data_IF_941375797272
#
_entry.id   IF_941375797272
#
_cell.length_a   1.000
_cell.length_b   1.000
_cell.length_c   1.000
_cell.angle_alpha   90.00
_cell.angle_beta   90.00
_cell.angle_gamma   90.00
#
_symmetry.space_group_name_H-M   'P 1'
#
loop_
_entity.id
_entity.type
_entity.pdbx_description
1 polymer ?
#
# COMPACT_ATOMS: atom_id res chain seq x y z
N UNK A 1 0.49 11.89 -18.59
CA UNK A 1 -0.39 10.54 -18.16
C UNK A 1 0.40 9.92 -17.41
N UNK A 2 -0.11 9.69 -15.49
CA UNK A 2 0.49 8.86 -14.92
C UNK A 2 -0.13 7.45 -14.86
N UNK A 3 0.69 6.59 -14.78
CA UNK A 3 0.38 5.35 -14.57
C UNK A 3 1.01 4.89 -12.87
N UNK A 4 0.34 4.50 -12.17
CA UNK A 4 1.11 3.55 -10.95
C UNK A 4 0.58 2.30 -10.94
N UNK A 5 1.78 1.65 -10.89
CA UNK A 5 1.72 0.18 -10.50
C UNK A 5 2.27 0.00 -9.03
N UNK A 6 1.40 -0.75 -8.54
CA UNK A 6 1.37 -0.92 -7.14
C UNK A 6 1.75 -2.92 -7.27
N UNK A 7 2.84 -2.66 -6.76
CA UNK A 7 3.17 -4.16 -6.57
C UNK A 7 4.32 -4.41 -5.25
N UNK A 8 4.57 -5.63 -5.31
CA UNK A 8 5.65 -5.98 -4.29
C UNK A 8 6.88 -6.79 -5.53
N UNK A 9 8.26 -6.28 -5.28
CA UNK A 9 9.44 -6.64 -6.42
C UNK A 9 9.55 -7.91 -5.78
N UNK A 10 8.98 -8.75 -4.93
CA UNK A 10 9.38 -10.06 -4.69
C UNK A 10 7.90 -10.66 -5.38
N UNK A 11 7.26 -10.20 -5.88
CA UNK A 11 6.05 -10.48 -6.99
C UNK A 11 6.82 -10.95 -8.30
N UNK A 12 6.64 -12.32 -8.86
CA UNK A 12 6.93 -13.06 -10.15
C UNK A 12 6.06 -12.08 -11.40
N UNK A 13 4.52 -11.47 -10.64
CA UNK A 13 3.76 -11.41 -11.82
C UNK A 13 4.10 -9.41 -11.89
N UNK A 14 4.57 -9.44 -10.67
CA UNK A 14 4.56 -7.62 -11.31
C UNK A 14 6.12 -7.83 -12.15
N UNK A 15 7.15 -8.17 -12.43
CA UNK A 15 7.82 -8.54 -13.14
C UNK A 15 7.53 -8.46 -14.43
N UNK A 16 6.72 -9.58 -14.95
CA UNK A 16 6.07 -9.74 -15.94
C UNK A 16 4.89 -8.67 -16.13
N UNK A 17 4.22 -8.01 -15.31
CA UNK A 17 3.53 -7.33 -15.57
C UNK A 17 4.23 -5.70 -16.12
N UNK A 18 5.52 -5.51 -15.58
CA UNK A 18 6.22 -4.62 -15.97
C UNK A 18 6.85 -4.77 -17.44
N UNK A 19 7.08 -6.03 -18.33
CA UNK A 19 7.27 -6.08 -19.68
C UNK A 19 6.10 -6.23 -20.66
N UNK A 20 5.07 -6.52 -19.85
CA UNK A 20 3.56 -6.38 -20.70
C UNK A 20 2.73 -5.14 -20.50
N UNK A 21 3.45 -4.23 -19.57
CA UNK A 21 3.19 -3.04 -19.73
C UNK A 21 4.19 -2.26 -20.79
N UNK A 22 5.42 -2.55 -20.73
CA UNK A 22 6.31 -1.44 -21.57
C UNK A 22 5.87 -2.18 -23.43
N UNK A 23 5.10 -3.44 -23.50
CA UNK A 23 5.37 -3.87 -24.57
C UNK A 23 3.60 -3.09 -25.05
N UNK A 24 2.80 -2.71 -23.58
CA UNK A 24 1.64 -2.18 -24.24
C UNK A 24 1.48 -0.40 -24.80
N UNK A 25 2.90 -0.42 -23.97
CA UNK A 25 3.25 1.66 -24.33
C UNK A 25 4.26 1.63 -25.35
N UNK A 26 4.87 0.33 -26.00
CA UNK A 26 5.72 0.88 -27.44
C UNK A 26 4.51 0.99 -28.18
N UNK A 27 3.11 0.78 -28.37
CA UNK A 27 1.90 0.96 -29.24
C UNK A 27 2.72 2.29 -29.46
N UNK A 28 1.75 3.09 -31.13
CA UNK A 28 2.49 3.84 -31.48
C UNK A 28 1.25 5.39 -31.22
N UNK A 29 0.18 4.76 -30.63
CA UNK A 29 -0.69 5.17 -30.18
C UNK A 29 -0.34 6.12 -29.10
N UNK A 30 0.58 5.66 -28.73
CA UNK A 30 1.69 6.31 -27.23
C UNK A 30 2.26 7.25 -27.52
N UNK A 31 3.12 7.25 -28.86
CA UNK A 31 3.88 8.20 -29.79
C UNK A 31 4.06 10.03 -29.61
N UNK A 32 4.65 10.19 -28.72
CA UNK A 32 4.48 11.88 -27.94
C UNK A 32 3.72 12.11 -27.23
N UNK A 33 3.43 10.60 -26.01
CA UNK A 33 2.37 11.40 -24.66
C UNK A 33 3.24 10.81 -24.01
N UNK A 34 3.72 12.17 -22.94
CA UNK A 34 4.64 12.16 -21.87
C UNK A 34 3.94 11.47 -20.96
N UNK A 35 4.68 10.16 -20.82
CA UNK A 35 4.21 8.63 -19.32
C UNK A 35 5.08 8.68 -18.48
N UNK A 36 4.61 9.01 -17.31
CA UNK A 36 5.24 8.56 -16.13
C UNK A 36 4.60 7.21 -15.57
N UNK A 37 5.30 6.05 -15.50
CA UNK A 37 5.45 5.01 -14.71
C UNK A 37 5.91 5.26 -13.36
N UNK A 38 4.70 4.97 -12.06
CA UNK A 38 5.68 5.34 -10.80
C UNK A 38 5.47 3.69 -10.09
N UNK A 39 6.37 3.77 -9.44
CA UNK A 39 5.99 2.41 -8.54
C UNK A 39 5.76 2.46 -6.87
N UNK A 40 4.55 1.78 -6.78
CA UNK A 40 3.93 2.13 -5.34
C UNK A 40 4.39 0.53 -5.09
N UNK A 41 4.11 0.80 -2.80
CA UNK A 41 4.81 -0.69 -2.55
C UNK A 41 3.48 -1.29 -2.39
N UNK A 42 3.43 -2.46 -2.18
CA UNK A 42 2.96 -3.41 -2.00
C UNK A 42 3.22 -4.78 -1.05
N UNK A 43 3.24 -4.85 -0.31
CA UNK A 43 3.68 -6.23 0.31
C UNK A 43 2.69 -8.01 0.38
N UNK A 44 3.19 -8.95 -0.53
CA UNK A 44 2.37 -9.60 -0.97
C UNK A 44 2.75 -10.84 0.19
N UNK A 45 4.12 -10.86 1.13
CA UNK A 45 4.06 -11.51 2.26
C UNK A 45 4.54 -10.26 3.13
N UNK A 46 3.45 -9.93 4.13
CA UNK A 46 3.87 -9.27 5.08
C UNK A 46 4.47 -9.90 6.79
N UNK A 47 4.50 -11.19 6.52
CA UNK A 47 5.16 -11.77 7.54
C UNK A 47 6.89 -12.06 6.75
N UNK A 48 6.76 -11.49 6.42
CA UNK A 48 8.64 -11.57 5.61
C UNK A 48 9.14 -11.95 6.64
N UNK A 49 10.43 -12.82 7.15
CA UNK A 49 11.37 -12.37 8.17
C UNK A 49 12.45 -11.51 8.05
N UNK A 50 12.95 -11.14 9.28
CA UNK A 50 13.47 -9.72 8.89
C UNK A 50 14.92 -10.07 8.55
N UNK A 51 15.67 -11.43 8.72
CA UNK A 51 16.61 -11.97 7.79
C UNK A 51 15.76 -12.91 6.89
N UNK A 52 16.53 -12.98 5.75
CA UNK A 52 16.03 -13.96 4.12
C UNK A 52 16.46 -15.41 4.87
N UNK A 53 16.13 -16.12 4.35
CA UNK A 53 15.97 -17.87 4.58
C UNK A 53 15.57 -18.03 3.26
N UNK A 54 16.13 -19.42 2.74
CA UNK A 54 16.37 -20.11 1.72
C UNK A 54 15.05 -20.06 1.19
N UNK A 55 14.50 -19.68 -0.07
CA UNK A 55 13.37 -20.06 -0.58
C UNK A 55 12.54 -21.65 -0.32
N UNK A 56 13.17 -22.42 -1.05
CA UNK A 56 13.59 -24.20 -1.02
C UNK A 56 12.92 -24.20 0.57
N UNK A 57 13.41 -23.90 1.71
CA UNK A 57 13.11 -24.20 2.87
C UNK A 57 11.68 -23.75 3.53
N UNK A 58 11.31 -22.28 2.95
CA UNK A 58 10.09 -22.00 3.11
C UNK A 58 9.08 -22.77 2.08
N UNK A 59 8.92 -22.77 1.12
CA UNK A 59 8.31 -23.87 0.30
C UNK A 59 8.26 -25.22 1.19
N UNK A 60 9.09 -25.76 1.63
CA UNK A 60 8.87 -26.84 2.88
C UNK A 60 7.76 -26.94 3.57
N UNK A 61 7.23 -25.89 4.29
CA UNK A 61 6.01 -25.35 5.26
C UNK A 61 5.10 -26.18 4.52
N UNK A 62 4.14 -27.19 4.82
CA UNK A 62 2.76 -27.42 4.62
C UNK A 62 2.00 -25.91 3.84
N UNK A 63 2.08 -25.43 5.38
CA UNK A 63 1.44 -24.11 5.73
C UNK A 63 1.29 -22.89 4.31
N UNK A 64 2.72 -22.66 3.90
CA UNK A 64 3.37 -21.80 2.89
C UNK A 64 2.62 -22.76 1.72
N UNK A 65 2.69 -24.09 1.49
CA UNK A 65 2.23 -24.72 -0.19
C UNK A 65 1.19 -24.86 -0.09
N UNK A 66 -0.01 -24.68 1.03
CA UNK A 66 -1.65 -25.17 0.96
C UNK A 66 -1.63 -23.54 0.37
N UNK A 67 -1.33 -22.48 1.64
CA UNK A 67 -1.50 -20.85 0.60
C UNK A 67 -1.21 -20.52 -0.80
N UNK A 68 -0.17 -21.34 -1.52
CA UNK A 68 0.14 -21.25 -2.70
C UNK A 68 -0.71 -21.69 -3.42
N UNK A 69 -1.53 -23.40 -3.12
CA UNK A 69 -2.40 -23.63 -3.73
C UNK A 69 -4.07 -23.20 -4.41
N UNK A 70 -3.90 -21.76 -3.04
CA UNK A 70 -5.17 -21.48 -3.13
C UNK A 70 -4.82 -20.09 -4.45
N UNK A 71 -3.75 -19.96 -4.71
CA UNK A 71 -3.60 -19.14 -5.75
C UNK A 71 -3.57 -19.94 -6.72
N UNK A 72 -3.40 -20.99 -7.21
CA UNK A 72 -3.27 -21.61 -8.41
C UNK A 72 -4.08 -23.05 -8.22
N UNK A 73 -5.16 -22.83 -8.63
CA UNK A 73 -6.38 -24.28 -8.54
C UNK A 73 -5.83 -25.29 -9.45
N UNK A 74 -5.32 -26.54 -8.75
CA UNK A 74 -5.09 -27.40 -9.82
C UNK A 74 -3.63 -27.72 -10.51
N UNK A 75 -2.67 -26.81 -10.13
CA UNK A 75 -1.41 -27.23 -10.20
C UNK A 75 -0.97 -27.17 -8.51
N UNK A 76 0.54 -27.93 -8.65
CA UNK A 76 1.62 -27.75 -7.25
C UNK A 76 2.19 -26.96 -7.31
N UNK A 77 2.76 -26.11 -6.27
CA UNK A 77 3.72 -25.05 -6.32
C UNK A 77 4.93 -24.88 -7.08
N UNK A 78 5.52 -26.35 -7.29
CA UNK A 78 6.34 -26.64 -8.27
C UNK A 78 5.88 -26.26 -9.59
N UNK A 79 4.89 -26.94 -10.36
CA UNK A 79 4.71 -26.87 -11.71
C UNK A 79 4.04 -25.30 -11.65
N UNK A 80 3.42 -24.77 -10.63
CA UNK A 80 2.90 -23.36 -10.86
C UNK A 80 4.65 -22.43 -11.28
N UNK A 81 5.26 -22.88 -10.40
CA UNK A 81 6.96 -22.03 -11.02
C UNK A 81 7.29 -22.20 -11.81
N UNK A 82 7.14 -23.48 -12.51
CA UNK A 82 7.64 -23.77 -13.65
C UNK A 82 6.88 -23.22 -14.91
N UNK A 83 5.39 -23.16 -14.86
CA UNK A 83 4.74 -22.72 -16.03
C UNK A 83 5.20 -20.90 -15.84
N UNK A 84 5.35 -20.07 -14.64
CA UNK A 84 5.83 -18.68 -14.33
C UNK A 84 7.07 -18.34 -15.18
N UNK A 85 7.64 -19.48 -14.78
CA UNK A 85 9.10 -19.68 -15.22
C UNK A 85 9.56 -19.28 -17.26
N UNK A 86 8.53 -19.99 -17.06
CA UNK A 86 7.89 -20.42 -19.16
C UNK A 86 7.60 -19.35 -19.41
N UNK A 87 6.65 -18.45 -18.73
CA UNK A 87 6.00 -17.19 -18.99
C UNK A 87 7.03 -16.05 -19.43
N UNK A 88 7.97 -16.15 -17.63
CA UNK A 88 8.72 -14.95 -17.53
C UNK A 88 10.02 -15.17 -19.02
N UNK A 89 10.06 -15.99 -19.37
CA UNK A 89 11.47 -16.24 -21.15
C UNK A 89 10.42 -15.90 -21.82
N UNK A 90 9.69 -16.36 -22.13
CA UNK A 90 8.44 -15.72 -23.22
C UNK A 90 8.78 -14.38 -23.40
N UNK A 91 8.33 -13.96 -21.79
CA UNK A 91 8.30 -12.34 -21.97
C UNK A 91 10.08 -11.38 -22.29
N UNK A 92 10.97 -12.32 -22.15
CA UNK A 92 12.35 -11.58 -22.67
C UNK A 92 12.83 -11.64 -21.12
N UNK A 93 12.35 -12.15 -20.18
CA UNK A 93 13.08 -11.47 -18.78
C UNK A 93 14.06 -12.55 -18.60
N UNK A 94 14.81 -13.21 -19.31
CA UNK A 94 16.06 -14.28 -18.81
C UNK A 94 15.78 -15.81 -18.75
N UNK A 95 16.54 -16.66 -19.34
CA UNK A 95 16.22 -18.12 -19.64
C UNK A 95 16.38 -18.75 -18.50
N UNK A 96 16.76 -18.14 -16.92
CA UNK A 96 16.37 -18.76 -15.95
C UNK A 96 15.72 -17.81 -15.30
N UNK A 97 14.52 -17.88 -14.78
CA UNK A 97 13.74 -17.50 -13.27
C UNK A 97 13.75 -18.69 -12.25
N UNK A 98 13.87 -18.05 -10.95
CA UNK A 98 13.18 -17.77 -9.91
C UNK A 98 14.10 -17.45 -8.63
N UNK A 99 13.26 -17.12 -7.77
CA UNK A 99 13.94 -16.78 -6.10
C UNK A 99 14.53 -17.62 -5.64
N UNK A 100 15.43 -17.37 -5.09
CA UNK A 100 16.71 -18.37 -4.43
C UNK A 100 15.90 -18.09 -2.61
N UNK A 101 15.37 -16.81 -2.97
CA UNK A 101 15.72 -16.15 -1.15
C UNK A 101 14.12 -15.57 -0.86
N UNK A 102 13.64 -16.29 0.30
CA UNK A 102 12.31 -15.52 0.97
C UNK A 102 12.76 -14.10 1.75
N UNK A 103 12.70 -12.99 0.91
CA UNK A 103 13.43 -11.76 1.64
C UNK A 103 11.82 -10.75 2.24
N UNK A 104 12.48 -10.18 3.20
CA UNK A 104 11.68 -8.94 3.31
C UNK A 104 12.04 -8.36 1.98
N UNK A 105 10.71 -7.44 1.60
CA UNK A 105 10.95 -6.33 0.37
C UNK A 105 10.72 -4.88 0.56
N UNK A 106 11.02 -4.84 2.00
CA UNK A 106 10.83 -3.41 2.56
C UNK A 106 12.07 -2.39 2.28
N UNK A 107 13.29 -2.92 2.60
CA UNK A 107 13.69 -2.19 2.07
C UNK A 107 14.31 -1.58 0.96
N UNK A 108 13.71 -2.41 -0.37
CA UNK A 108 13.84 -2.85 -1.03
C UNK A 108 12.36 -1.33 -2.01
N UNK A 109 11.53 -1.45 -1.28
CA UNK A 109 10.54 -0.37 -1.71
C UNK A 109 10.86 0.82 -1.02
N UNK A 110 11.46 1.00 -0.08
CA UNK A 110 12.25 2.06 0.40
C UNK A 110 13.28 3.02 -0.57
N UNK A 111 14.02 1.90 -1.75
CA UNK A 111 14.90 2.27 -1.87
C UNK A 111 14.30 2.75 -3.24
N UNK A 112 13.10 1.90 -3.86
CA UNK A 112 11.94 2.51 -4.87
C UNK A 112 11.75 3.86 -4.84
N UNK A 113 10.83 4.10 -3.27
CA UNK A 113 10.50 5.64 -2.94
C UNK A 113 11.57 6.43 -2.97
N UNK A 114 12.68 6.63 -2.42
CA UNK A 114 13.95 7.17 -2.57
C UNK A 114 14.43 7.44 -3.71
N UNK A 115 14.59 6.76 -4.69
CA UNK A 115 15.12 6.59 -5.92
C UNK A 115 13.69 7.30 -6.82
N UNK A 116 12.72 7.39 -6.54
CA UNK A 116 11.70 9.24 -7.21
C UNK A 116 12.06 10.07 -6.91
N UNK A 117 11.82 10.08 -5.46
CA UNK A 117 12.67 11.74 -4.85
C UNK A 117 13.65 12.14 -5.02
N UNK A 118 15.07 11.66 -5.72
CA UNK A 118 16.15 11.89 -6.11
C UNK A 118 16.20 12.17 -7.66
N UNK A 119 15.40 10.93 -8.59
CA UNK A 119 15.71 11.35 -10.19
C UNK A 119 14.53 10.88 -10.42
N UNK A 120 13.22 10.96 -9.92
CA UNK A 120 12.04 10.75 -10.63
C UNK A 120 11.44 9.36 -11.31
N UNK A 121 10.39 9.07 -11.53
CA UNK A 121 10.05 7.80 -12.19
C UNK A 121 10.88 7.06 -12.61
N UNK A 122 12.12 7.41 -13.86
CA UNK A 122 12.89 6.99 -14.77
C UNK A 122 13.51 6.38 -13.56
N UNK A 123 14.43 6.89 -13.11
CA UNK A 123 15.15 6.50 -11.81
C UNK A 123 15.07 5.76 -11.21
N UNK A 124 13.61 5.53 -10.64
CA UNK A 124 12.44 4.62 -9.69
C UNK A 124 12.54 3.29 -10.84
N UNK A 125 12.59 3.61 -11.95
CA UNK A 125 11.78 2.35 -12.85
C UNK A 125 12.90 1.37 -12.79
N UNK A 126 14.39 2.40 -13.24
CA UNK A 126 15.42 1.59 -13.23
C UNK A 126 15.81 0.79 -12.15
N UNK A 127 15.44 1.50 -10.76
CA UNK A 127 15.67 0.52 -9.84
C UNK A 127 14.81 -0.52 -9.35
N UNK A 128 13.56 -0.49 -9.90
CA UNK A 128 12.37 -1.56 -9.90
C UNK A 128 13.01 -2.58 -10.96
N UNK A 129 13.65 -2.27 -11.94
CA UNK A 129 13.73 -3.64 -12.61
C UNK A 129 15.28 -4.28 -12.12
N UNK A 130 16.01 -3.19 -11.47
CA UNK A 130 17.32 -3.77 -11.48
C UNK A 130 17.22 -4.83 -9.68
N UNK A 131 16.39 -3.77 -8.40
CA UNK A 131 15.68 -5.18 -7.93
C UNK A 131 15.14 -6.92 -8.41
N UNK A 132 14.27 -6.60 -9.34
CA UNK A 132 13.69 -7.70 -9.30
C UNK A 132 14.40 -8.77 -10.36
N UNK A 133 15.46 -8.09 -10.96
CA UNK A 133 16.60 -9.02 -11.65
C UNK A 133 17.31 -9.46 -10.93
N UNK A 134 18.02 -8.51 -9.99
CA UNK A 134 18.86 -9.26 -8.49
C UNK A 134 17.77 -10.26 -8.19
N UNK A 135 16.83 -10.19 -7.77
CA UNK A 135 16.11 -11.54 -6.97
C UNK A 135 15.21 -13.07 -7.76
N UNK A 136 15.07 -12.33 -9.45
CA UNK A 136 14.45 -13.36 -10.18
C UNK A 136 15.39 -14.03 -10.86
N UNK A 137 16.39 -13.21 -11.43
CA UNK A 137 17.04 -13.74 -12.78
C UNK A 137 18.02 -14.14 -12.17
N UNK A 138 19.47 -13.17 -11.17
CA UNK A 138 20.71 -13.38 -10.52
C UNK A 138 20.26 -14.40 -9.16
N UNK A 139 19.18 -14.60 -8.66
CA UNK A 139 19.27 -15.45 -7.46
C UNK A 139 19.55 -14.78 -6.20
N UNK A 140 19.81 -13.55 -5.94
CA UNK A 140 20.74 -12.51 -4.91
C UNK A 140 19.24 -12.15 -3.91
N UNK A 141 19.86 -11.88 -2.77
CA UNK A 141 19.16 -11.85 -1.70
C UNK A 141 18.93 -10.15 -1.38
N UNK A 142 17.42 -9.88 -1.79
CA UNK A 142 17.32 -8.91 -2.14
C UNK A 142 17.35 -8.01 -0.41
N UNK A 143 16.98 -8.68 0.63
CA UNK A 143 17.08 -8.26 2.27
C UNK A 143 18.13 -8.00 2.55
N UNK A 144 19.56 -8.02 1.69
CA UNK A 144 20.98 -7.88 1.99
C UNK A 144 21.13 -6.07 1.43
N UNK A 145 21.41 -5.49 2.73
CA UNK A 145 21.61 -4.26 2.21
C UNK A 145 23.02 -4.03 1.24
N UNK A 146 24.14 -5.22 1.06
CA UNK A 146 25.01 -5.31 0.75
C UNK A 146 24.20 -5.34 -1.18
N UNK A 147 23.32 -6.62 -1.38
CA UNK A 147 23.23 -6.56 -2.54
C UNK A 147 22.13 -5.32 -2.72
N UNK A 148 21.35 -4.61 -2.24
CA UNK A 148 20.34 -3.39 -2.31
C UNK A 148 21.67 -2.23 -3.08
N UNK A 149 22.68 -2.26 -2.58
CA UNK A 149 23.48 -0.94 -2.44
C UNK A 149 24.26 -1.70 -3.79
N UNK A 150 24.60 -2.59 -4.69
CA UNK A 150 24.53 -2.42 -5.55
C UNK A 150 24.05 -2.28 -6.93
N UNK A 151 22.79 -2.99 -6.30
CA UNK A 151 21.20 -2.37 -7.47
C UNK A 151 21.33 -1.23 -7.73
N UNK A 152 21.54 -0.35 -6.49
CA UNK A 152 21.41 1.10 -6.77
C UNK A 152 22.16 2.21 -7.25
N UNK A 153 23.59 1.64 -7.48
CA UNK A 153 25.04 2.14 -7.77
C UNK A 153 24.96 1.75 -9.05
N UNK A 154 24.02 0.15 -9.71
CA UNK A 154 23.86 -0.26 -11.27
C UNK A 154 22.66 0.16 -11.63
N UNK A 155 21.55 0.86 -11.29
CA UNK A 155 20.79 1.64 -12.18
C UNK A 155 20.88 3.05 -11.95
N UNK A 156 22.13 3.53 -11.61
CA UNK A 156 22.71 5.52 -11.51
C UNK A 156 22.43 5.81 -10.31
N UNK A 157 22.18 5.50 -8.86
CA UNK A 157 21.80 5.48 -7.68
C UNK A 157 22.62 5.74 -6.80
N UNK A 158 23.54 6.27 -6.83
CA UNK A 158 24.73 6.00 -6.21
C UNK A 158 24.35 6.41 -4.73
N UNK A 159 24.05 7.51 -4.25
CA UNK A 159 23.61 7.71 -3.18
C UNK A 159 21.92 6.54 -2.29
N UNK A 160 21.49 6.26 -2.90
CA UNK A 160 20.73 5.11 -2.67
C UNK A 160 20.88 4.02 -1.40
N UNK A 161 22.45 3.34 -1.38
CA UNK A 161 23.05 2.92 -0.30
C UNK A 161 23.10 3.88 0.87
N UNK A 162 23.09 4.77 1.00
CA UNK A 162 23.64 5.59 2.35
C UNK A 162 22.33 5.96 2.97
N UNK A 163 21.85 6.58 2.02
CA UNK A 163 20.22 6.78 2.72
C UNK A 163 19.17 5.74 2.82
N UNK A 164 19.07 4.62 3.09
CA UNK A 164 18.92 3.26 3.36
C UNK A 164 19.46 3.21 5.01
N UNK A 165 20.65 3.48 5.08
CA UNK A 165 21.57 3.36 6.25
C UNK A 165 20.48 4.55 7.28
N UNK A 166 20.21 5.55 7.02
CA UNK A 166 19.37 6.86 7.84
C UNK A 166 18.23 6.36 8.22
N UNK A 167 16.93 5.69 7.81
CA UNK A 167 16.21 5.48 8.06
C UNK A 167 15.13 6.29 7.07
N UNK A 168 15.54 6.74 6.17
CA UNK A 168 14.92 7.96 5.31
C UNK A 168 14.23 6.66 4.46
N UNK A 169 12.60 7.12 4.09
CA UNK A 169 11.70 6.47 3.33
C UNK A 169 11.10 5.64 4.73
N UNK A 170 11.12 5.31 5.34
CA UNK A 170 9.99 4.36 6.05
C UNK A 170 8.93 4.65 6.85
N UNK A 171 8.77 5.91 6.49
CA UNK A 171 7.22 6.34 7.20
C UNK A 171 6.68 6.32 6.03
N UNK A 172 7.08 6.82 5.02
CA UNK A 172 6.30 7.29 3.60
C UNK A 172 5.99 5.85 2.92
N UNK A 173 7.01 4.73 2.79
CA UNK A 173 6.36 3.40 2.48
C UNK A 173 5.44 2.83 3.35
N UNK A 174 5.43 3.33 4.82
CA UNK A 174 4.72 2.81 5.28
C UNK A 174 3.02 3.67 4.94
N UNK A 175 3.28 4.84 4.87
CA UNK A 175 2.17 5.59 4.69
C UNK A 175 1.48 4.99 2.89
N UNK A 176 1.96 4.98 2.33
CA UNK A 176 1.86 4.64 0.62
C UNK A 176 1.28 3.49 0.66
N UNK A 177 1.85 1.95 1.37
CA UNK A 177 1.38 0.98 1.89
C UNK A 177 -0.24 0.73 2.22
N UNK A 178 -0.51 2.01 3.11
CA UNK A 178 -1.85 2.42 3.69
C UNK A 178 -2.80 2.98 2.93
N UNK A 179 -2.16 3.40 1.50
CA UNK A 179 -2.71 4.25 0.94
C UNK A 179 -3.04 3.63 0.16
N UNK A 180 -2.28 2.73 -0.59
CA UNK A 180 -2.75 1.88 -1.25
C UNK A 180 -3.84 1.05 -0.66
N UNK A 181 -4.06 0.05 0.37
CA UNK A 181 -4.84 -0.36 1.09
C UNK A 181 -6.57 -0.02 1.36
N UNK A 182 -6.07 1.66 1.17
CA UNK A 182 -7.70 2.32 1.55
C UNK A 182 -7.96 3.04 0.29
N UNK A 183 -6.89 2.79 -1.20
CA UNK A 183 -7.47 2.68 -2.28
C UNK A 183 -8.51 1.40 -2.65
N UNK A 184 -7.94 0.47 -2.14
CA UNK A 184 -8.69 -1.01 -2.60
C UNK A 184 -7.68 -1.75 -3.15
N UNK A 185 -6.45 -1.84 -3.04
CA UNK A 185 -5.21 -2.40 -3.83
C UNK A 185 -5.41 -3.79 -3.03
N UNK A 186 -5.47 -4.81 -3.90
CA UNK A 186 -5.83 -6.02 -2.93
C UNK A 186 -4.72 -7.16 -3.36
N UNK A 187 -3.78 -6.58 -4.67
CA UNK A 187 -3.00 -7.66 -5.12
C UNK A 187 -1.75 -7.36 -5.74
N UNK A 188 -0.66 -7.91 -6.26
CA UNK A 188 0.49 -7.54 -7.23
C UNK A 188 0.20 -8.14 -8.20
N UNK A 189 0.56 -7.89 -9.49
CA UNK A 189 0.81 -5.49 -10.03
C UNK A 189 -0.73 -5.61 -9.80
N UNK A 190 -1.06 -4.44 -9.36
CA UNK A 190 -2.15 -3.58 -9.69
C UNK A 190 -1.70 -2.26 -10.36
N UNK A 191 -1.99 -2.35 -11.60
CA UNK A 191 -2.22 -1.15 -13.06
C UNK A 191 -3.06 -0.07 -12.40
N UNK A 192 -2.61 1.04 -12.06
CA UNK A 192 -4.14 2.22 -11.79
C UNK A 192 -3.50 3.47 -12.54
N UNK A 193 -4.59 3.79 -13.38
CA UNK A 193 -4.36 5.38 -14.47
C UNK A 193 -5.76 6.08 -14.30
N UNK A 194 -5.52 7.06 -13.63
CA UNK A 194 -6.88 8.11 -12.99
C UNK A 194 -7.06 7.40 -11.73
N UNK A 195 -8.33 7.30 -11.83
CA UNK A 195 -9.53 6.20 -10.59
C UNK A 195 -9.89 4.81 -11.39
N UNK A 196 -9.33 4.24 -12.07
CA UNK A 196 -9.49 2.94 -12.69
C UNK A 196 -8.14 2.41 -12.15
N UNK A 197 -8.59 1.01 -12.23
CA UNK A 197 -7.22 0.41 -11.66
C UNK A 197 -7.45 -1.22 -12.44
N UNK A 198 -6.30 -1.85 -12.66
CA UNK A 198 -6.54 -2.93 -13.40
C UNK A 198 -5.92 -4.11 -12.54
N UNK A 199 -5.79 -5.30 -12.00
CA UNK A 199 -5.57 -6.22 -11.34
C UNK A 199 -4.94 -7.61 -12.26
N UNK A 200 -3.54 -7.65 -11.50
CA UNK A 200 -2.63 -8.54 -12.37
C UNK A 200 -1.79 -8.26 -13.20
N UNK A 201 -0.94 -9.39 -13.81
CA UNK A 201 0.04 -9.01 -15.41
C UNK A 201 -0.86 -9.36 -16.19
N UNK A 202 -1.87 -8.36 -16.67
CA UNK A 202 -2.89 -9.11 -17.93
C UNK A 202 -2.05 -8.98 -19.41
N UNK A 203 -2.60 -9.32 -20.10
CA UNK A 203 -2.02 -9.18 -21.74
C UNK A 203 -1.65 -7.62 -21.90
N UNK A 204 -0.51 -7.47 -22.79
CA UNK A 204 0.29 -6.20 -23.43
C UNK A 204 -1.49 -5.28 -24.13
N UNK A 205 -2.22 -6.49 -24.52
CA UNK A 205 -3.27 -5.87 -25.68
C UNK A 205 -4.42 -5.09 -24.44
N UNK A 206 -5.07 -5.52 -23.36
CA UNK A 206 -5.92 -5.58 -22.80
C UNK A 206 -5.32 -4.12 -21.77
N UNK A 207 -3.65 -4.33 -21.51
CA UNK A 207 -2.84 -3.18 -20.71
C UNK A 207 -3.42 -2.15 -21.75
N UNK A 208 -3.28 -2.12 -23.07
CA UNK A 208 -2.97 -0.92 -23.79
C UNK A 208 -4.17 -0.64 -24.02
N UNK A 209 -5.22 -1.20 -23.75
CA UNK A 209 -6.85 -0.39 -23.91
C UNK A 209 -7.29 0.33 -22.96
N UNK A 210 -6.64 -0.97 -21.49
CA UNK A 210 -7.12 -0.21 -20.24
C UNK A 210 -6.63 1.62 -19.75
N UNK A 211 -5.13 1.48 -20.81
CA UNK A 211 -4.31 2.98 -20.52
C UNK A 211 -5.48 3.86 -21.49
N UNK A 212 -5.76 3.51 -22.75
CA UNK A 212 -5.86 3.93 -23.26
C UNK A 212 -7.61 4.70 -23.39
N UNK A 213 -8.27 4.12 -22.66
CA UNK A 213 -9.34 4.31 -21.69
C UNK A 213 -9.13 5.67 -20.25
N UNK A 214 -8.27 5.24 -20.24
CA UNK A 214 -7.49 5.84 -18.91
C UNK A 214 -7.66 7.15 -19.23
N UNK A 215 -8.41 8.23 -17.75
CA UNK A 215 -8.74 9.60 -18.00
C UNK A 215 -7.78 10.45 -17.37
N UNK A 216 -7.94 11.65 -16.69
CA UNK A 216 -6.64 12.54 -16.04
C UNK A 216 -7.70 12.00 -14.69
N UNK A 217 -6.51 11.86 -13.65
CA UNK A 217 -7.49 11.83 -12.00
C UNK A 217 -7.69 13.19 -11.71
N UNK A 218 -9.07 13.00 -10.75
CA UNK A 218 -9.42 14.63 -10.50
C UNK A 218 -8.72 15.02 -9.07
N UNK A 219 -8.28 16.03 -9.42
CA UNK A 219 -6.88 16.05 -8.44
C UNK A 219 -7.77 16.87 -7.42
N UNK A 220 -7.59 16.80 -6.00
CA UNK A 220 -8.06 17.20 -5.12
C UNK A 220 -6.80 17.75 -3.61
N UNK A 221 -7.24 18.25 -3.20
CA UNK A 221 -5.91 19.10 -2.67
C UNK A 221 -5.48 17.91 -1.08
N UNK A 222 -3.91 17.64 -1.32
CA UNK A 222 -3.69 16.16 -0.89
C UNK A 222 -4.35 16.09 0.79
N UNK A 223 -4.91 17.48 1.05
CA UNK A 223 -5.49 17.47 2.55
C UNK A 223 -6.78 16.45 2.78
N UNK A 224 -7.36 16.96 1.64
CA UNK A 224 -8.92 16.20 1.66
C UNK A 224 -8.76 14.63 1.12
N UNK A 225 -7.49 14.20 0.24
CA UNK A 225 -7.44 12.96 -0.41
C UNK A 225 -6.86 12.39 1.11
N UNK A 226 -5.84 12.53 2.02
CA UNK A 226 -5.72 12.11 3.46
C UNK A 226 -6.50 11.66 4.13
N UNK A 227 -7.38 13.39 4.07
CA UNK A 227 -8.70 12.55 4.72
C UNK A 227 -9.78 11.23 4.68
N UNK A 228 -9.92 11.45 3.38
CA UNK A 228 -10.75 10.27 2.49
C UNK A 228 -10.09 9.12 2.77
N UNK A 229 -8.48 8.86 2.77
CA UNK A 229 -7.57 7.25 2.61
C UNK A 229 -7.92 6.85 4.16
N UNK A 230 -8.00 7.94 5.09
CA UNK A 230 -8.00 7.43 6.73
C UNK A 230 -9.66 7.19 6.67
N UNK A 231 -10.12 7.68 6.29
CA UNK A 231 -11.95 7.46 6.13
C UNK A 231 -12.01 6.18 5.52
N UNK A 232 -11.44 5.61 4.74
CA UNK A 232 -11.69 4.57 3.81
C UNK A 232 -10.94 3.17 5.04
N UNK A 233 -9.60 3.41 5.15
CA UNK A 233 -9.08 2.55 6.50
C UNK A 233 -10.03 2.57 7.79
N UNK A 234 -10.79 3.01 7.77
CA UNK A 234 -11.40 3.29 9.13
C UNK A 234 -13.03 2.40 8.79
N UNK A 235 -13.11 2.50 7.51
CA UNK A 235 -14.67 1.43 7.37
C UNK A 235 -14.17 0.23 7.07
N UNK A 236 -12.58 -0.04 6.62
CA UNK A 236 -11.99 -1.41 6.34
C UNK A 236 -11.19 -1.70 7.71
N UNK A 237 -12.05 -1.07 9.03
CA UNK A 237 -12.11 -1.72 10.35
C UNK A 237 -10.34 -1.65 10.40
N UNK A 238 -9.43 -0.96 9.97
CA UNK A 238 -8.01 -0.60 10.65
C UNK A 238 -8.26 1.35 10.92
N UNK A 239 -8.51 0.87 12.21
CA UNK A 239 -8.45 2.36 12.85
C UNK A 239 -7.08 3.00 13.24
N UNK A 240 -6.11 1.78 13.57
CA UNK A 240 -4.73 1.88 13.42
C UNK A 240 -3.87 2.72 12.10
N UNK A 241 -4.16 2.50 10.83
CA UNK A 241 -3.84 2.99 10.19
C UNK A 241 -4.45 4.16 9.58
N UNK A 242 -6.23 4.48 9.66
CA UNK A 242 -6.65 5.75 10.00
C UNK A 242 -5.62 6.77 10.93
N UNK A 243 -5.37 6.20 11.77
CA UNK A 243 -4.74 7.39 12.75
C UNK A 243 -2.92 7.84 12.30
N UNK A 244 -2.54 6.89 11.46
CA UNK A 244 -1.73 6.74 10.88
C UNK A 244 -1.48 7.94 9.99
N UNK A 245 -2.43 8.39 9.02
CA UNK A 245 -2.94 8.51 7.95
C UNK A 245 -3.46 10.54 8.27
N UNK A 246 -4.23 10.20 9.91
CA UNK A 246 -4.34 11.11 10.31
C UNK A 246 -3.48 12.16 10.72
N UNK A 247 -2.69 11.49 11.18
CA UNK A 247 -1.23 12.38 11.68
C UNK A 247 -1.03 13.70 11.50
N UNK A 248 -0.64 14.19 10.51
CA UNK A 248 -0.44 15.04 9.60
C UNK A 248 -1.75 16.17 9.87
N UNK A 249 -2.44 15.78 9.51
CA UNK A 249 -4.19 16.07 9.34
C UNK A 249 -4.40 16.81 11.14
N UNK A 250 -3.98 16.23 11.72
CA UNK A 250 -4.12 16.66 13.48
C UNK A 250 -3.40 17.61 13.69
N UNK A 251 -2.04 17.66 13.15
CA UNK A 251 -0.90 18.20 13.56
C UNK A 251 -1.14 19.93 13.11
N UNK A 252 -1.51 19.55 11.63
CA UNK A 252 -1.92 21.47 11.12
C UNK A 252 -3.61 21.52 11.07
N UNK A 253 -4.75 20.89 11.08
CA UNK A 253 -5.93 20.96 11.21
C UNK A 253 -6.69 20.40 12.48
N UNK A 254 -5.64 20.77 13.41
CA UNK A 254 -6.62 20.10 14.66
C UNK A 254 -7.34 20.48 15.32
N UNK A 255 -7.84 21.93 14.43
CA UNK A 255 -9.41 22.70 14.95
C UNK A 255 -10.46 21.84 14.29
N UNK A 256 -10.26 21.50 13.23
CA UNK A 256 -11.35 21.10 12.01
C UNK A 256 -11.84 20.21 13.01
N UNK A 257 -13.27 20.15 12.45
CA UNK A 257 -14.42 19.21 13.03
C UNK A 257 -14.80 18.11 12.13
N UNK A 258 -14.40 17.59 11.24
CA UNK A 258 -14.14 16.71 10.51
C UNK A 258 -12.91 15.45 10.87
N UNK A 259 -11.37 16.62 11.07
CA UNK A 259 -10.67 15.60 11.23
C UNK A 259 -10.63 15.17 12.90
N UNK A 260 -11.17 16.00 13.51
CA UNK A 260 -11.63 15.45 15.22
C UNK A 260 -12.32 14.29 15.40
N UNK A 261 -13.62 14.47 14.67
CA UNK A 261 -14.47 13.48 14.51
C UNK A 261 -14.12 11.91 14.08
N UNK A 262 -13.55 11.96 13.18
CA UNK A 262 -12.69 10.81 12.09
C UNK A 262 -11.29 10.24 13.14
N UNK A 263 -10.93 11.34 13.79
CA UNK A 263 -10.19 10.63 14.80
C UNK A 263 -10.64 10.12 16.21
N UNK A 264 -11.65 10.57 16.29
CA UNK A 264 -12.53 10.30 17.54
C UNK A 264 -12.88 8.79 17.46
N UNK A 265 -13.42 8.27 16.35
CA UNK A 265 -13.98 7.22 15.65
C UNK A 265 -13.47 6.44 15.93
N UNK A 266 -11.62 6.77 15.01
CA UNK A 266 -10.91 5.74 15.05
C UNK A 266 -10.04 5.57 16.69
N UNK A 267 -10.25 6.36 17.73
CA UNK A 267 -9.55 6.08 18.64
C UNK A 267 -10.48 5.40 19.58
N UNK A 268 -11.74 5.61 19.18
CA UNK A 268 -12.94 4.73 20.09
C UNK A 268 -12.75 3.21 19.31
N UNK A 269 -12.60 3.16 18.30
CA UNK A 269 -12.24 1.81 16.95
C UNK A 269 -11.11 1.15 17.40
N UNK A 270 -9.91 1.69 18.09
CA UNK A 270 -8.51 1.34 18.34
C UNK A 270 -8.78 1.44 19.98
N UNK A 271 -10.18 1.15 21.16
CA UNK A 271 -9.38 1.23 22.35
C UNK A 271 -8.58 2.43 23.15
N UNK A 272 -8.31 3.32 22.51
CA UNK A 272 -7.52 4.86 22.80
C UNK A 272 -8.82 5.25 23.87
N UNK A 273 -9.85 5.00 24.72
CA UNK A 273 -10.88 5.66 25.28
C UNK A 273 -10.32 6.77 25.98
N UNK A 274 -9.47 7.29 26.58
CA UNK A 274 -8.61 8.42 26.84
C UNK A 274 -8.58 9.50 25.69
N UNK A 275 -8.63 9.19 24.76
CA UNK A 275 -8.02 10.46 23.76
C UNK A 275 -9.25 10.20 23.02
N UNK A 276 -10.40 9.51 22.38
CA UNK A 276 -11.74 9.21 22.08
C UNK A 276 -12.20 10.41 23.07
N UNK A 277 -12.66 10.29 24.40
CA UNK A 277 -12.92 10.82 25.24
C UNK A 277 -12.41 12.53 24.88
N UNK A 278 -11.13 13.10 25.54
CA UNK A 278 -10.82 13.85 25.50
C UNK A 278 -11.32 14.89 24.12
N UNK A 279 -11.22 14.27 22.80
CA UNK A 279 -11.80 14.67 21.51
C UNK A 279 -13.20 15.24 21.57
N UNK A 280 -13.75 13.94 22.24
CA UNK A 280 -14.99 14.08 21.75
C UNK A 280 -16.17 15.29 22.78
N UNK A 281 -15.18 15.29 23.53
CA UNK A 281 -15.49 16.22 25.07
C UNK A 281 -15.57 18.22 24.25
N UNK A 282 -14.56 18.25 23.55
CA UNK A 282 -14.19 18.93 22.99
C UNK A 282 -15.19 19.22 21.89
N UNK A 283 -15.46 18.36 20.92
CA UNK A 283 -16.77 18.14 20.15
C UNK A 283 -18.00 18.62 20.02
N UNK A 284 -18.83 17.79 21.47
CA UNK A 284 -19.95 18.41 22.23
C UNK A 284 -19.20 19.67 22.73
N UNK A 285 -18.67 20.21 23.22
CA UNK A 285 -18.49 21.23 23.92
C UNK A 285 -18.50 22.46 22.58
N UNK A 286 -18.12 22.50 21.87
CA UNK A 286 -18.13 23.13 20.50
C UNK A 286 -19.26 22.90 19.67
N UNK A 287 -20.10 21.95 19.47
CA UNK A 287 -21.39 21.59 18.51
C UNK A 287 -21.89 21.36 19.66
N UNK A 288 -22.87 21.15 20.43
CA UNK A 288 -23.71 20.79 21.52
C UNK A 288 -24.73 19.77 21.02
N UNK A 289 -24.94 20.35 19.67
CA UNK A 289 -26.52 19.50 18.58
C UNK A 289 -26.12 18.45 17.86
N UNK A 290 -24.69 18.26 17.78
CA UNK A 290 -23.84 17.16 17.25
C UNK A 290 -24.46 16.11 17.82
N UNK A 291 -25.57 15.25 17.67
CA UNK A 291 -26.08 13.60 17.87
C UNK A 291 -25.68 13.03 17.75
N UNK A 292 -24.17 12.45 16.71
CA UNK A 292 -23.38 11.52 16.58
C UNK A 292 -22.40 11.76 17.64
N UNK A 293 -21.66 12.84 18.06
CA UNK A 293 -20.22 13.15 18.40
C UNK A 293 -20.92 12.73 20.05
N UNK A 294 -22.03 13.47 20.62
CA UNK A 294 -22.75 12.86 21.59
C UNK A 294 -22.81 11.68 22.10
N UNK A 295 -23.36 10.65 21.20
CA UNK A 295 -23.92 9.04 21.29
C UNK A 295 -22.00 8.62 20.84
N UNK A 296 -21.35 9.02 20.35
CA UNK A 296 -20.08 8.26 20.93
C UNK A 296 -19.15 8.79 22.07
N UNK A 297 -19.32 9.96 22.62
CA UNK A 297 -19.24 10.35 24.15
C UNK A 297 -19.18 8.94 25.12
N UNK A 298 -20.69 9.23 24.86
CA UNK A 298 -21.53 7.83 25.99
C UNK A 298 -21.56 6.88 25.92
N UNK A 299 -21.22 6.49 24.79
CA UNK A 299 -20.63 5.10 24.38
C UNK A 299 -18.78 4.79 24.89
N UNK A 300 -18.12 5.94 24.76
CA UNK A 300 -16.99 5.68 25.20
C UNK A 300 -17.10 5.99 26.68
N UNK A 301 -17.70 6.40 27.46
CA UNK A 301 -17.61 6.90 28.78
C UNK A 301 -18.22 5.50 29.58
N UNK A 302 -19.71 4.87 28.41
CA UNK A 302 -19.82 3.67 29.10
C UNK A 302 -18.79 2.51 28.90
N UNK A 303 -17.48 2.31 27.83
CA UNK A 303 -16.66 1.48 27.82
C UNK A 303 -15.33 1.66 28.80
N UNK A 304 -15.67 2.68 29.54
CA UNK A 304 -14.67 3.26 30.50
C UNK A 304 -15.14 2.92 31.76
N UNK A 305 -16.34 2.25 32.09
CA UNK A 305 -17.09 2.03 32.99
C UNK A 305 -17.75 3.53 34.08
N UNK A 306 -17.86 4.69 33.02
CA UNK A 306 -18.61 5.89 33.78
C UNK A 306 -19.99 5.68 33.24
N UNK A 307 -20.91 4.84 33.76
CA UNK A 307 -22.18 4.64 33.50
C UNK A 307 -22.91 6.03 33.62
N UNK A 308 -22.58 6.72 34.71
CA UNK A 308 -23.03 7.99 35.36
C UNK A 308 -23.08 9.01 34.25
N UNK A 309 -21.68 9.27 34.15
CA UNK A 309 -21.24 10.36 33.40
C UNK A 309 -22.05 10.33 31.67
N UNK A 310 -22.16 8.87 31.52
CA UNK A 310 -22.57 8.61 29.92
C UNK A 310 -24.07 8.91 29.71
N UNK A 311 -24.56 8.65 30.74
CA UNK A 311 -26.13 8.47 30.49
C UNK A 311 -27.00 9.85 30.10
N UNK A 312 -26.38 10.84 30.58
CA UNK A 312 -27.25 12.02 30.28
C UNK A 312 -26.56 12.57 28.65
N UNK A 313 -25.27 11.90 28.17
CA UNK A 313 -24.86 12.32 26.86
C UNK A 313 -26.17 11.14 25.82
N UNK A 314 -26.59 10.22 26.22
CA UNK A 314 -26.50 9.07 25.57
C UNK A 314 -28.47 9.48 25.11
N UNK A 315 -29.04 9.93 26.45
CA UNK A 315 -30.16 10.33 26.46
C UNK A 315 -30.72 11.47 25.73
N UNK A 316 -29.85 12.41 25.47
CA UNK A 316 -29.66 13.52 24.55
C UNK A 316 -29.07 13.42 23.20
N UNK A 317 -28.49 12.37 22.95
CA UNK A 317 -28.39 11.88 22.01
C UNK A 317 -29.17 11.55 21.11
N UNK A 318 -30.47 10.12 21.74
CA UNK A 318 -31.31 9.46 21.69
C UNK A 318 -32.53 10.79 21.01
N UNK A 319 -32.62 11.75 21.97
CA UNK A 319 -33.66 12.56 21.97
C UNK A 319 -33.87 13.47 20.65
N UNK A 320 -32.47 13.57 20.50
CA UNK A 320 -31.96 14.44 18.99
C UNK A 320 -32.15 13.60 17.29
N UNK A 321 -32.01 12.07 17.73
CA UNK A 321 -31.87 11.04 16.75
C UNK A 321 -32.34 9.73 17.05
N UNK A 322 -33.37 9.47 17.05
CA UNK A 322 -34.36 8.23 17.74
C UNK A 322 -33.72 7.05 17.04
N UNK A 323 -32.71 6.97 16.21
CA UNK A 323 -31.83 5.79 15.34
C UNK A 323 -30.67 5.44 16.46
N UNK A 324 -30.77 5.64 17.71
CA UNK A 324 -29.62 5.49 18.55
C UNK A 324 -30.78 4.69 20.31
N UNK A 325 -31.67 4.37 20.16
CA UNK A 325 -32.98 3.71 21.11
C UNK A 325 -32.32 2.28 21.03
#
# INVERSE_FOLDING_TARGET
MRIEIWADVVCGWAYIGKRRLEAALADPAFDGVPVEVVWRPFRIDPTSPARSTPLEEALADPAVDNALRVCAPGLSPGENRTRVSDIAAAEGIGPRWGAAWRASSHDAHRLLFLAHEHGGAELQNAVAERVMRAHFVDGADIGDRRTLAAVAAEAGFADGAALLETGAGEDEVRELLLIGKARGVATSPTIVVGDRALAGAQPAEVIREFIARGGHRRELPDEVERLRHAEALLDRRDPLGSLVLLRPLLDAYGDDRNVLMLAARAYFASAQLGRARATLERLVGDTPDDSYARHLLGRTLQRQGLAEEAAPHLSMAAAMSPEYD
#
